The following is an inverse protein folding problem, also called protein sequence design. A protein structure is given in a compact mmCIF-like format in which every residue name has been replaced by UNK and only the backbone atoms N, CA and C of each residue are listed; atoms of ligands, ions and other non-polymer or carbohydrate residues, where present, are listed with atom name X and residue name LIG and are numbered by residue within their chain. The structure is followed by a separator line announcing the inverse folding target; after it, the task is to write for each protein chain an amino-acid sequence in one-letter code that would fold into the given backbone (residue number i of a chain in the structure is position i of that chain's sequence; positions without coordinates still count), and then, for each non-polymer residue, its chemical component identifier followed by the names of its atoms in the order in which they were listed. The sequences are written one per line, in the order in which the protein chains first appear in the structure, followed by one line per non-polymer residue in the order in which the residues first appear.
data_IF_082887274112
#
_entry.id   IF_082887274112
#
_cell.length_a   1.000
_cell.length_b   1.000
_cell.length_c   1.000
_cell.angle_alpha   90.00
_cell.angle_beta   90.00
_cell.angle_gamma   90.00
#
_symmetry.space_group_name_H-M   'P 1'
#
loop_
_entity.id
_entity.type
_entity.pdbx_description
1 polymer ?
#
# COMPACT_ATOMS: atom_id res chain seq x y z
N UNK A 1 7.77 20.85 -1.02
CA UNK A 1 7.48 19.66 -1.57
C UNK A 1 6.16 18.81 -1.04
N UNK A 2 5.16 19.32 -1.31
CA UNK A 2 3.96 18.26 -0.91
C UNK A 2 4.47 16.99 -1.41
N UNK A 3 3.59 15.64 -0.63
CA UNK A 3 4.21 14.37 -0.44
C UNK A 3 3.71 13.78 -1.58
N UNK A 4 2.48 13.94 -2.12
CA UNK A 4 1.80 13.17 -3.42
C UNK A 4 2.33 14.04 -4.51
N UNK A 5 3.40 14.74 -4.67
CA UNK A 5 3.89 14.87 -5.91
C UNK A 5 4.65 14.21 -6.57
N UNK A 6 4.82 13.34 -5.78
CA UNK A 6 5.93 12.55 -5.35
C UNK A 6 5.98 11.06 -6.76
N UNK A 7 4.35 10.62 -6.47
CA UNK A 7 4.02 9.32 -6.86
C UNK A 7 4.11 9.90 -8.86
N UNK A 8 3.81 11.32 -8.70
CA UNK A 8 3.76 11.58 -10.72
C UNK A 8 5.65 11.75 -10.98
N UNK A 9 6.10 12.21 -10.06
CA UNK A 9 7.75 12.27 -10.49
C UNK A 9 8.56 10.64 -10.32
N UNK A 10 8.02 9.95 -9.51
CA UNK A 10 9.06 8.90 -9.52
C UNK A 10 7.92 7.64 -10.56
N UNK A 11 7.13 7.43 -10.94
CA UNK A 11 6.02 6.86 -11.83
C UNK A 11 7.09 6.12 -12.79
N UNK A 12 7.74 6.40 -13.06
CA UNK A 12 8.41 5.72 -14.35
C UNK A 12 9.10 3.85 -13.47
N UNK A 13 9.94 4.91 -12.24
CA UNK A 13 10.65 3.93 -11.91
C UNK A 13 9.64 2.65 -10.83
N UNK A 14 8.69 3.00 -10.45
CA UNK A 14 7.40 2.19 -9.90
C UNK A 14 7.17 1.40 -10.89
N UNK A 15 6.65 1.99 -12.03
CA UNK A 15 5.93 1.43 -13.03
C UNK A 15 6.86 -0.08 -13.73
N UNK A 16 8.25 0.30 -13.81
CA UNK A 16 9.06 -0.88 -14.18
C UNK A 16 9.14 -2.36 -13.14
N UNK A 17 8.82 -2.07 -12.24
CA UNK A 17 8.69 -2.90 -11.20
C UNK A 17 6.92 -3.64 -11.03
N UNK A 18 6.10 -3.10 -11.14
CA UNK A 18 4.77 -2.97 -10.91
C UNK A 18 3.88 -3.57 -12.08
N UNK A 19 4.43 -3.06 -13.62
CA UNK A 19 4.03 -3.31 -14.67
C UNK A 19 3.79 -5.34 -14.52
N UNK A 20 2.76 -5.95 -15.00
CA UNK A 20 1.78 -6.80 -15.06
C UNK A 20 2.58 -8.09 -13.51
N UNK A 21 3.10 -7.16 -12.44
CA UNK A 21 3.41 -7.63 -10.73
C UNK A 21 2.93 -7.80 -9.94
N UNK A 22 1.68 -8.81 -9.71
CA UNK A 22 0.48 -8.08 -8.65
C UNK A 22 1.57 -8.23 -7.47
N UNK A 23 2.74 -9.31 -7.35
CA UNK A 23 3.52 -9.71 -6.14
C UNK A 23 4.19 -7.62 -5.61
N UNK A 24 4.81 -7.22 -6.66
CA UNK A 24 5.71 -6.13 -6.54
C UNK A 24 4.42 -5.28 -6.78
N UNK A 25 3.50 -4.90 -6.68
CA UNK A 25 2.18 -4.21 -6.49
C UNK A 25 1.70 -4.32 -4.85
N UNK A 26 1.57 -5.56 -4.48
CA UNK A 26 1.55 -5.41 -2.90
C UNK A 26 2.38 -5.13 -2.21
N UNK A 27 3.72 -5.29 -1.81
CA UNK A 27 4.91 -4.59 -1.56
C UNK A 27 4.86 -3.37 -1.91
N UNK A 28 4.67 -2.58 -2.62
CA UNK A 28 4.08 -1.01 -3.01
C UNK A 28 2.99 -0.36 -1.73
N UNK A 29 1.99 -1.39 -1.85
CA UNK A 29 0.96 -1.25 -0.84
C UNK A 29 1.38 -1.39 0.56
N UNK A 30 2.26 -2.64 0.91
CA UNK A 30 2.84 -2.08 2.25
C UNK A 30 4.11 -1.08 2.67
N UNK A 31 4.63 -0.78 1.33
CA UNK A 31 5.33 0.57 1.42
C UNK A 31 4.57 1.72 1.78
N UNK A 32 3.27 1.69 0.97
CA UNK A 32 2.70 3.16 1.53
C UNK A 32 1.89 2.89 3.20
N UNK A 33 1.54 1.92 4.04
CA UNK A 33 1.41 1.66 4.73
C UNK A 33 2.72 1.84 5.92
N UNK A 34 3.87 2.24 5.81
CA UNK A 34 4.90 2.22 6.36
C UNK A 34 5.34 3.79 5.98
N UNK A 35 4.99 4.57 4.61
CA UNK A 35 4.70 5.60 4.70
C UNK A 35 4.02 6.79 5.74
N UNK A 36 2.85 5.82 5.49
CA UNK A 36 1.70 6.45 6.43
C UNK A 36 2.16 5.85 7.82
N UNK A 37 2.55 5.06 8.18
CA UNK A 37 3.14 4.98 9.93
C UNK A 37 4.52 6.42 10.32
N UNK A 38 5.42 6.31 9.53
CA UNK A 38 5.92 7.79 9.63
C UNK A 38 5.59 8.85 9.31
N UNK A 39 4.67 9.20 8.92
CA UNK A 39 3.32 11.00 8.47
C UNK A 39 2.23 10.21 9.31
N UNK A 40 1.45 9.83 9.88
CA UNK A 40 0.49 9.53 10.29
C UNK A 40 -1.17 10.59 9.94
N UNK A 41 -0.11 11.68 11.15
CA UNK A 41 -1.32 13.03 10.96
C UNK A 41 -1.26 14.09 9.45
N UNK A 42 -0.77 13.27 8.78
CA UNK A 42 -0.74 14.18 7.72
C UNK A 42 -0.85 13.20 6.55
N UNK A 43 -1.27 11.99 6.36
CA UNK A 43 -1.28 11.17 5.22
C UNK A 43 -2.58 10.16 5.80
N UNK A 44 -3.02 10.02 7.16
CA UNK A 44 -4.23 9.01 7.34
C UNK A 44 -5.25 9.44 6.57
N UNK A 45 -5.45 10.98 6.23
CA UNK A 45 -6.77 11.58 5.83
C UNK A 45 -6.69 11.40 4.23
N UNK A 46 -5.64 11.32 3.92
CA UNK A 46 -4.89 11.19 2.71
C UNK A 46 -5.05 10.00 1.60
N UNK A 47 -5.52 8.88 2.05
CA UNK A 47 -5.31 7.27 1.50
C UNK A 47 -6.32 7.34 0.73
N UNK A 48 -7.65 7.48 0.68
CA UNK A 48 -8.07 7.57 -1.01
C UNK A 48 -7.42 7.91 -1.80
N UNK A 49 -6.89 9.60 -2.11
CA UNK A 49 -6.72 10.34 -2.62
C UNK A 49 -5.26 9.57 -3.16
N UNK A 50 -4.43 8.97 -2.47
CA UNK A 50 -3.37 8.33 -2.74
C UNK A 50 -3.23 7.16 -3.33
N UNK A 51 -4.51 6.45 -3.17
CA UNK A 51 -5.08 5.25 -3.86
C UNK A 51 -4.77 5.39 -5.11
N UNK A 52 -5.94 6.34 -5.27
CA UNK A 52 -6.81 6.65 -6.23
C UNK A 52 -5.42 7.32 -7.70
N UNK A 53 -4.44 8.64 -6.62
CA UNK A 53 -3.24 8.51 -7.54
C UNK A 53 -2.54 7.50 -8.31
N UNK A 54 -2.33 6.03 -7.34
CA UNK A 54 -1.44 5.18 -8.13
C UNK A 54 -2.02 4.44 -8.67
N UNK A 55 -3.55 4.30 -8.75
CA UNK A 55 -4.25 3.43 -9.60
C UNK A 55 -4.65 4.31 -10.94
N UNK A 56 -4.33 5.74 -10.95
CA UNK A 56 -4.80 6.54 -12.12
C UNK A 56 -3.35 6.41 -12.98
N UNK A 57 -2.28 6.25 -12.29
CA UNK A 57 -1.23 6.13 -12.80
C UNK A 57 0.13 4.53 -13.28
N UNK A 58 -1.52 3.88 -13.13
CA UNK A 58 -0.70 2.37 -13.67
C UNK A 58 -0.30 1.20 -12.91
N UNK A 59 -0.10 2.22 -11.39
CA UNK A 59 0.71 1.42 -10.51
C UNK A 59 0.26 0.49 -9.97
N UNK A 60 -0.94 0.15 -9.34
CA UNK A 60 -2.09 -0.48 -8.54
C UNK A 60 -3.36 -1.03 -9.41
N UNK A 61 -3.39 -2.55 -9.84
CA UNK A 61 -4.47 -3.36 -10.19
C UNK A 61 -5.67 -3.42 -9.44
N UNK A 62 -6.80 -2.84 -10.39
CA UNK A 62 -8.04 -3.25 -9.13
C UNK A 62 -7.85 -4.31 -7.97
N UNK A 63 -8.03 -5.53 -8.69
CA UNK A 63 -7.91 -6.82 -7.78
C UNK A 63 -6.78 -6.94 -6.69
N UNK A 64 -5.51 -6.18 -7.43
CA UNK A 64 -4.36 -5.74 -5.66
C UNK A 64 -5.08 -5.20 -4.90
N UNK A 65 -5.73 -3.96 -5.38
CA UNK A 65 -6.45 -3.29 -4.29
C UNK A 65 -7.65 -3.42 -3.35
N UNK A 66 -8.13 -4.45 -3.94
CA UNK A 66 -9.63 -5.07 -3.25
C UNK A 66 -8.91 -6.19 -2.30
N UNK A 67 -8.26 -6.94 -2.84
CA UNK A 67 -7.40 -8.29 -2.20
C UNK A 67 -6.60 -7.78 -1.26
N UNK A 68 -5.85 -6.93 -0.87
CA UNK A 68 -5.31 -6.38 0.11
C UNK A 68 -6.14 -5.83 0.98
N UNK A 69 -7.40 -5.07 0.80
CA UNK A 69 -8.08 -4.26 1.82
C UNK A 69 -9.17 -5.37 2.45
N UNK A 70 -8.95 -6.80 2.07
CA UNK A 70 -9.72 -7.56 2.83
C UNK A 70 -9.42 -8.17 3.80
N UNK A 71 -7.85 -8.23 3.95
CA UNK A 71 -6.73 -9.22 5.05
C UNK A 71 -5.90 -7.87 5.60
N UNK A 72 -5.98 -7.04 6.33
CA UNK A 72 -5.11 -6.95 7.13
C UNK A 72 -4.07 -7.30 7.60
N UNK A 73 -2.23 -7.01 7.21
CA UNK A 73 -1.62 -7.51 8.21
C UNK A 73 -1.17 -6.81 9.02
N UNK A 74 -0.19 -7.40 9.99
CA UNK A 74 0.30 -7.28 11.27
C UNK A 74 2.05 -6.95 10.99
N UNK A 75 2.49 -7.29 9.76
CA UNK A 75 3.91 -7.62 9.38
C UNK A 75 4.54 -6.07 9.42
N UNK A 76 3.95 -5.11 8.93
CA UNK A 76 4.74 -3.77 8.35
C UNK A 76 4.39 -2.58 9.44
N UNK A 77 2.85 -3.09 9.72
CA UNK A 77 2.71 -1.84 10.82
C UNK A 77 1.59 -2.51 11.93
N UNK A 78 1.78 -1.61 12.85
CA UNK A 78 0.78 -1.96 13.83
C UNK A 78 -0.78 -2.41 13.64
N UNK A 79 -1.32 -3.20 14.29
CA UNK A 79 -2.14 -3.98 13.51
C UNK A 79 -3.72 -3.00 13.83
N UNK A 80 -3.78 -2.39 14.74
CA UNK A 80 -4.60 -0.83 15.12
C UNK A 80 -4.29 0.17 13.86
N UNK A 81 -3.07 0.51 13.42
CA UNK A 81 -2.62 1.58 12.38
C UNK A 81 -2.95 0.56 10.83
N UNK A 82 -2.93 -0.34 10.84
CA UNK A 82 -3.39 -1.35 9.60
C UNK A 82 -4.99 -1.31 9.63
N UNK A 83 -5.92 -1.61 10.48
CA UNK A 83 -6.98 -1.42 10.74
C UNK A 83 -7.56 0.30 10.38
N UNK A 84 -6.96 0.99 10.74
CA UNK A 84 -7.34 2.49 10.70
C UNK A 84 -7.03 2.58 8.96
N UNK A 85 -6.16 2.29 8.12
CA UNK A 85 -5.79 2.37 6.98
C UNK A 85 -6.75 1.84 6.06
N UNK A 86 -7.01 0.32 6.43
CA UNK A 86 -8.12 0.14 5.56
C UNK A 86 -9.56 0.85 5.86
N UNK A 87 -9.66 0.87 6.64
CA UNK A 87 -11.16 1.79 7.02
C UNK A 87 -11.06 3.09 6.08
N UNK A 88 -10.02 3.38 6.63
CA UNK A 88 -9.85 5.01 5.71
C UNK A 88 -9.55 4.94 4.18
N UNK A 89 -9.61 3.73 3.77
CA UNK A 89 -9.44 3.70 2.24
C UNK A 89 -10.73 3.02 1.83
N UNK A 90 -11.48 2.63 2.42
CA UNK A 90 -13.17 1.76 2.28
C UNK A 90 -13.71 2.71 1.19
N UNK A 91 -13.91 4.46 1.37
CA UNK A 91 -14.20 5.13 0.51
C UNK A 91 -13.95 4.72 -1.15
N UNK A 92 -12.70 4.74 -1.41
CA UNK A 92 -12.08 4.12 -2.55
C UNK A 92 -11.73 2.92 -2.97
N UNK A 93 -11.81 1.62 -2.51
CA UNK A 93 -12.27 0.40 -2.28
C UNK A 93 -13.86 0.28 -2.83
N UNK A 94 -14.84 1.20 -2.25
CA UNK A 94 -16.51 0.80 -2.42
C UNK A 94 -16.71 1.53 -4.23
N UNK A 95 -15.78 2.69 -4.12
CA UNK A 95 -15.64 3.47 -5.71
C UNK A 95 -15.12 2.23 -6.43
N UNK A 96 -14.31 1.64 -6.43
CA UNK A 96 -13.51 0.66 -7.63
C UNK A 96 -14.46 -0.45 -7.45
N UNK A 97 -15.30 -1.25 -6.27
CA UNK A 97 -16.62 -2.06 -6.47
C UNK A 97 -17.95 -1.79 -7.17
N UNK A 98 -18.11 -0.30 -7.00
CA UNK A 98 -19.25 -0.10 -7.81
C UNK A 98 -18.70 0.05 -9.50
N UNK A 99 -17.60 0.66 -10.07
CA UNK A 99 -17.22 0.63 -11.22
C UNK A 99 -17.37 -0.58 -12.07
N UNK A 100 -17.38 -2.05 -11.09
CA UNK A 100 -17.63 -3.74 -11.55
C UNK A 100 -18.60 -4.47 -11.38
N UNK A 101 -19.36 -4.60 -11.79
CA UNK A 101 -20.29 -5.01 -11.32
C UNK A 101 -20.19 -6.60 -12.30
N UNK A 102 -19.57 -7.08 -11.59
CA UNK A 102 -18.92 -9.17 -11.70
C UNK A 102 -17.71 -9.08 -11.39
N UNK A 103 -17.66 -9.84 -10.35
CA UNK A 103 -16.50 -11.24 -10.17
C UNK A 103 -15.06 -10.77 -10.00
N UNK A 104 -14.77 -11.21 -8.39
CA UNK A 104 -13.40 -12.10 -8.53
C UNK A 104 -13.01 -12.87 -7.55
N UNK A 105 -13.04 -13.85 -7.10
CA UNK A 105 -12.70 -14.96 -5.97
C UNK A 105 -11.22 -14.89 -6.58
N UNK A 106 -10.44 -14.91 -5.97
CA UNK A 106 -9.06 -14.77 -5.56
C UNK A 106 -8.58 -15.68 -4.75
N UNK A 107 -7.88 -16.85 -5.85
CA UNK A 107 -7.18 -17.53 -4.73
C UNK A 107 -5.47 -17.35 -4.39
N UNK A 108 -5.59 -17.23 -2.99
CA UNK A 108 -4.34 -16.78 -2.29
C UNK A 108 -3.00 -17.81 -2.08
N UNK A 109 -1.99 -18.14 -3.12
CA UNK A 109 -0.82 -18.53 -3.48
C UNK A 109 0.24 -17.35 -2.15
N UNK A 110 0.14 -17.81 -1.26
CA UNK A 110 0.48 -17.02 0.29
C UNK A 110 1.73 -18.38 -0.06
N UNK A 111 2.32 -19.34 -0.85
CA UNK A 111 3.39 -20.17 -0.69
C UNK A 111 5.20 -19.74 -1.40
N UNK A 112 5.18 -18.60 -1.02
CA UNK A 112 6.93 -18.04 -1.26
C UNK A 112 7.62 -17.25 -0.60
N UNK A 113 8.87 -17.80 0.14
CA UNK A 113 9.74 -17.76 1.27
C UNK A 113 9.82 -16.60 1.37
N UNK A 114 9.17 -16.41 3.06
CA UNK A 114 9.46 -14.98 3.58
C UNK A 114 10.96 -14.56 3.62
N UNK A 115 11.04 -14.21 2.10
CA UNK A 115 12.15 -12.59 2.44
C UNK A 115 12.03 -11.98 3.25
N UNK A 116 12.76 -11.97 4.30
CA UNK A 116 12.56 -11.03 5.40
C UNK A 116 12.85 -9.89 4.98
N UNK A 117 12.21 -8.52 4.66
CA UNK A 117 12.15 -7.48 4.27
C UNK A 117 12.55 -6.74 5.86
N UNK A 118 13.41 -6.88 5.95
CA UNK A 118 14.34 -5.91 6.92
C UNK A 118 14.10 -4.62 7.33
N UNK A 119 12.90 -3.24 7.45
CA UNK A 119 13.17 -1.68 7.16
C UNK A 119 14.28 -1.58 8.08
N UNK A 120 15.04 -0.14 7.90
CA UNK A 120 16.17 -0.41 8.16
C UNK A 120 15.26 0.76 9.18
N UNK A 121 14.25 1.39 9.15
CA UNK A 121 13.85 1.72 10.30
C UNK A 121 13.24 0.80 11.76
N UNK A 122 13.14 -0.69 11.46
CA UNK A 122 12.79 -1.57 12.64
C UNK A 122 14.71 -1.93 12.47
N UNK A 123 15.71 -1.71 12.10
CA UNK A 123 16.93 -2.18 12.62
C UNK A 123 17.39 -0.82 13.93
N UNK A 124 17.94 -1.64 15.35
CA UNK A 124 18.19 -1.76 16.68
C UNK A 124 18.65 -0.14 16.55
N UNK A 125 19.66 -0.09 15.74
CA UNK A 125 21.02 1.03 15.10
C UNK A 125 20.15 2.33 14.95
N UNK A 126 18.84 2.24 14.22
CA UNK A 126 18.10 3.17 13.47
C UNK A 126 17.95 4.02 14.42
N UNK A 127 17.01 3.23 15.79
CA UNK A 127 16.15 3.85 16.67
C UNK A 127 17.22 4.44 17.86
N UNK A 128 18.42 4.00 17.83
CA UNK A 128 19.63 4.90 18.65
C UNK A 128 20.08 6.19 18.59
N UNK A 129 20.08 6.39 16.76
CA UNK A 129 20.27 7.67 16.01
C UNK A 129 19.42 9.11 15.90
N UNK A 130 18.26 8.61 16.70
CA UNK A 130 17.71 9.72 16.50
C UNK A 130 16.83 10.03 18.12
N UNK A 131 17.68 10.04 18.77
CA UNK A 131 17.75 11.19 20.33
C UNK A 131 18.36 12.43 20.19
#
# INVERSE_FOLDING_TARGET
MRKSEQIKKYRRHFLRFCHNNKKAQRYLLHGLECVVAMHQAHLISKIPHILKEMYDADLLEEEVIISWSEKASKKYVSKELAKEIHVKAEPFIKWLKEAEEESSNGEDDDEDENIEVVYIQRLPLYRKLKL
#
